data_IF_300205559501
#
_entry.id   IF_300205559501
#
_cell.length_a   1.000
_cell.length_b   1.000
_cell.length_c   1.000
_cell.angle_alpha   90.00
_cell.angle_beta   90.00
_cell.angle_gamma   90.00
#
_symmetry.space_group_name_H-M   'P 1'
#
loop_
_entity.id
_entity.type
_entity.pdbx_description
1 polymer ?
#
# COMPACT_ATOMS: atom_id res chain seq x y z
N UNK A 1 4.35 6.69 -1.97
CA UNK A 1 4.76 7.32 -3.14
C UNK A 1 4.24 6.85 -4.54
N UNK A 2 5.05 5.48 -4.85
CA UNK A 2 4.87 4.97 -5.62
C UNK A 2 3.30 4.97 -6.26
N UNK A 3 2.42 4.64 -5.77
CA UNK A 3 1.08 4.33 -5.38
C UNK A 3 0.55 5.50 -6.19
N UNK A 4 0.45 6.45 -6.00
CA UNK A 4 -0.04 7.72 -5.90
C UNK A 4 0.64 8.23 -7.55
N UNK A 5 2.31 8.33 -7.74
CA UNK A 5 2.55 8.45 -9.31
C UNK A 5 2.08 7.46 -10.07
N UNK A 6 2.30 6.06 -9.80
CA UNK A 6 1.75 5.43 -11.05
C UNK A 6 0.30 5.71 -11.17
N UNK A 7 -0.82 5.70 -10.13
CA UNK A 7 -2.24 6.66 -10.43
C UNK A 7 -2.33 8.14 -11.01
N UNK A 8 -1.52 9.02 -10.74
CA UNK A 8 -1.43 10.37 -11.52
C UNK A 8 -0.41 9.71 -13.05
N UNK A 9 0.02 9.13 -13.15
CA UNK A 9 0.73 8.40 -14.66
C UNK A 9 -0.52 7.98 -15.48
N UNK A 10 -0.85 7.10 -15.01
CA UNK A 10 -2.25 6.51 -15.52
C UNK A 10 -3.40 7.52 -15.86
N UNK A 11 -3.90 8.26 -14.78
CA UNK A 11 -4.62 9.13 -15.74
C UNK A 11 -4.35 10.08 -16.40
N UNK A 12 -3.09 10.55 -16.29
CA UNK A 12 -2.24 11.83 -17.04
C UNK A 12 -2.64 11.13 -18.96
N UNK A 13 -1.94 9.68 -18.92
CA UNK A 13 -2.26 9.15 -20.11
C UNK A 13 -3.60 8.67 -20.75
N UNK A 14 -4.62 8.61 -20.13
CA UNK A 14 -5.93 8.51 -20.32
C UNK A 14 -6.60 9.41 -21.01
N UNK A 15 -6.09 10.82 -20.03
CA UNK A 15 -6.60 12.41 -20.68
C UNK A 15 -5.61 12.56 -21.72
N UNK A 16 -4.42 12.23 -22.09
CA UNK A 16 -3.93 12.32 -23.29
C UNK A 16 -4.66 11.47 -24.93
N UNK A 17 -4.96 9.66 -24.32
CA UNK A 17 -5.78 9.50 -25.03
C UNK A 17 -6.95 10.30 -25.73
N UNK A 18 -7.65 10.59 -24.87
CA UNK A 18 -8.71 11.15 -24.69
C UNK A 18 -9.23 12.52 -25.43
N UNK A 19 -7.50 12.96 -25.47
CA UNK A 19 -7.50 14.44 -26.28
C UNK A 19 -6.91 14.19 -28.02
N UNK A 20 -6.88 12.50 -28.34
CA UNK A 20 -6.58 12.63 -29.68
C UNK A 20 -7.52 12.99 -30.43
N UNK A 21 -7.49 14.14 -31.34
CA UNK A 21 -8.43 14.31 -32.55
C UNK A 21 -9.42 13.07 -33.23
N UNK A 22 -10.28 13.12 -33.39
CA UNK A 22 -11.55 12.50 -33.88
C UNK A 22 -11.18 11.63 -35.42
N UNK A 23 -11.22 10.56 -35.47
CA UNK A 23 -10.87 9.09 -36.41
C UNK A 23 -11.76 9.82 -37.15
N UNK A 24 -11.26 9.48 -38.74
CA UNK A 24 -12.27 9.21 -39.58
C UNK A 24 -12.90 7.75 -39.63
N UNK A 25 -14.30 7.81 -40.11
CA UNK A 25 -15.66 7.05 -39.83
C UNK A 25 -15.38 5.78 -40.20
N UNK A 26 -14.21 4.90 -40.31
CA UNK A 26 -13.74 4.16 -40.65
C UNK A 26 -13.54 3.03 -39.71
N UNK A 27 -13.02 3.58 -38.89
CA UNK A 27 -11.53 2.78 -38.06
C UNK A 27 -12.23 3.08 -36.38
N UNK A 28 -12.09 1.50 -35.79
CA UNK A 28 -12.32 1.91 -34.17
C UNK A 28 -11.29 2.06 -33.45
N UNK A 29 -11.58 3.41 -32.83
CA UNK A 29 -10.75 4.25 -31.81
C UNK A 29 -9.73 3.18 -31.22
N UNK A 30 -10.02 1.79 -30.53
CA UNK A 30 -9.42 1.20 -29.42
C UNK A 30 -8.27 0.53 -30.72
N UNK A 31 -8.44 0.77 -32.23
CA UNK A 31 -7.64 -0.08 -33.08
C UNK A 31 -6.38 1.01 -33.11
N UNK A 32 -7.23 2.09 -33.02
CA UNK A 32 -6.20 3.41 -33.94
C UNK A 32 -5.22 3.13 -32.49
N UNK A 33 -5.03 3.63 -31.56
CA UNK A 33 -4.71 3.82 -30.09
C UNK A 33 -3.78 2.78 -30.39
N UNK A 34 -4.12 1.25 -30.52
CA UNK A 34 -3.02 0.09 -30.26
C UNK A 34 -2.05 0.24 -31.51
N UNK A 35 -2.35 0.79 -32.35
CA UNK A 35 -1.44 0.48 -33.71
C UNK A 35 -0.39 2.00 -34.23
N UNK A 36 -1.32 3.41 -33.87
CA UNK A 36 -0.45 4.71 -33.43
C UNK A 36 0.29 4.69 -33.05
N UNK A 37 -0.68 4.68 -31.40
CA UNK A 37 0.25 4.72 -30.26
C UNK A 37 0.70 3.61 -29.06
N UNK A 38 1.62 2.42 -29.48
CA UNK A 38 1.99 1.59 -28.91
C UNK A 38 2.34 1.62 -27.76
N UNK A 39 3.35 3.07 -27.64
CA UNK A 39 4.25 2.93 -26.72
C UNK A 39 3.18 3.77 -25.29
N UNK A 40 1.93 3.93 -25.23
CA UNK A 40 1.15 4.58 -24.90
C UNK A 40 0.20 2.83 -23.58
N UNK A 41 0.32 2.55 -24.72
CA UNK A 41 -0.54 0.88 -24.84
C UNK A 41 0.36 0.07 -23.58
N UNK A 42 1.87 -0.09 -23.93
CA UNK A 42 2.91 -0.66 -23.14
C UNK A 42 2.79 0.00 -21.82
N UNK A 43 2.58 1.49 -22.09
CA UNK A 43 2.92 1.89 -20.49
C UNK A 43 2.04 1.84 -19.58
N UNK A 44 0.79 1.94 -19.98
CA UNK A 44 -0.93 1.77 -19.31
C UNK A 44 -0.45 0.29 -18.42
N UNK A 45 -0.02 -0.98 -19.29
CA UNK A 45 0.11 -2.52 -18.82
C UNK A 45 0.97 -2.52 -17.65
N UNK A 46 2.38 -1.64 -17.84
CA UNK A 46 3.35 -1.40 -16.67
C UNK A 46 3.18 -0.92 -15.82
N UNK A 47 2.40 0.45 -15.92
CA UNK A 47 2.31 1.43 -14.81
C UNK A 47 0.65 0.72 -13.94
N UNK A 48 0.08 -0.16 -14.60
CA UNK A 48 -0.95 -1.14 -14.15
C UNK A 48 -0.54 -1.97 -13.12
N UNK A 49 0.65 -2.84 -13.43
CA UNK A 49 1.46 -4.03 -13.08
C UNK A 49 2.14 -3.11 -11.59
N UNK A 50 2.91 -2.08 -11.64
CA UNK A 50 3.17 -1.42 -10.68
C UNK A 50 2.43 -0.19 -9.51
N UNK A 51 1.15 0.03 -9.80
CA UNK A 51 -0.38 0.23 -9.28
C UNK A 51 -0.67 -0.84 -8.22
N UNK A 52 -0.89 -2.15 -8.86
CA UNK A 52 -0.94 -2.85 -7.82
C UNK A 52 -0.23 -3.36 -6.71
N UNK A 53 1.03 -3.62 -7.62
CA UNK A 53 2.02 -3.40 -6.68
C UNK A 53 2.56 -2.73 -5.47
N UNK A 54 2.43 -2.16 -5.84
CA UNK A 54 2.64 -0.40 -4.75
C UNK A 54 1.12 -0.13 -4.05
N UNK A 55 0.16 -0.56 -4.72
CA UNK A 55 -1.23 -0.47 -3.82
C UNK A 55 -1.23 -1.36 -2.15
N UNK A 56 -0.94 -2.61 -3.10
CA UNK A 56 -0.78 -3.49 -1.94
C UNK A 56 0.30 -3.59 -0.95
N UNK A 57 1.35 -2.98 -1.01
CA UNK A 57 2.30 -2.53 -0.43
C UNK A 57 1.94 -1.26 0.57
N UNK A 58 1.18 -0.68 -0.35
CA UNK A 58 0.93 1.02 0.60
C UNK A 58 -0.12 0.03 1.27
N UNK A 59 -1.47 -0.87 1.43
CA UNK A 59 -2.27 -0.98 2.00
C UNK A 59 -1.86 -1.96 3.35
N UNK A 60 -0.67 -2.64 3.11
CA UNK A 60 -0.07 -3.18 3.92
C UNK A 60 0.87 -2.42 5.32
N UNK A 61 1.51 -1.44 4.09
CA UNK A 61 2.32 -0.44 5.85
C UNK A 61 0.95 0.59 6.17
N UNK A 62 -0.11 0.78 5.76
CA UNK A 62 -0.73 1.62 6.46
C UNK A 62 -1.52 0.96 7.59
N UNK A 63 -1.67 -0.77 7.51
CA UNK A 63 -2.48 -1.87 7.94
C UNK A 63 -1.12 -1.91 9.38
N UNK A 64 -0.22 -1.87 8.77
CA UNK A 64 0.85 -2.22 10.05
C UNK A 64 1.54 -1.05 10.71
N UNK A 65 1.51 0.42 10.14
CA UNK A 65 1.15 1.37 11.12
C UNK A 65 -0.21 1.85 11.96
N UNK A 66 -1.15 1.43 11.60
CA UNK A 66 -2.46 1.59 12.55
C UNK A 66 -2.68 0.29 13.50
N UNK A 67 -1.71 -0.57 13.28
CA UNK A 67 -1.68 -1.96 14.12
C UNK A 67 -0.27 -1.55 14.87
N UNK A 68 0.64 -0.57 14.63
CA UNK A 68 1.44 -0.57 15.41
C UNK A 68 2.37 -2.14 15.67
N UNK A 69 3.43 -2.44 14.51
CA UNK A 69 3.26 -3.43 14.18
C UNK A 69 4.29 -3.79 12.84
N UNK A 70 5.64 -3.99 12.94
CA UNK A 70 6.39 -4.13 11.68
C UNK A 70 6.18 -5.62 11.20
N UNK A 71 6.48 -5.28 9.93
CA UNK A 71 6.90 -6.46 9.23
C UNK A 71 7.38 -7.41 9.63
N UNK A 72 8.73 -7.45 10.24
CA UNK A 72 9.65 -8.74 10.57
C UNK A 72 8.51 -8.75 12.06
N UNK A 73 8.16 -8.15 12.85
CA UNK A 73 7.46 -8.99 14.02
C UNK A 73 5.96 -9.65 13.42
N UNK A 74 5.26 -9.11 12.88
CA UNK A 74 4.41 -9.92 11.29
C UNK A 74 4.52 -11.21 11.27
N UNK A 75 5.43 -11.42 10.56
CA UNK A 75 6.29 -12.83 9.95
C UNK A 75 6.90 -13.53 11.18
N UNK A 76 7.65 -13.20 11.70
CA UNK A 76 8.50 -13.63 12.98
C UNK A 76 7.45 -13.49 14.26
N UNK A 77 5.99 -13.49 14.33
CA UNK A 77 5.05 -13.45 15.80
C UNK A 77 5.46 -14.66 16.25
N UNK A 78 5.47 -16.01 15.64
CA UNK A 78 5.47 -16.82 16.28
C UNK A 78 6.95 -17.10 17.23
N UNK A 79 7.74 -16.26 16.79
CA UNK A 79 9.03 -16.48 17.31
C UNK A 79 9.29 -15.10 18.71
N UNK A 80 8.83 -14.36 18.63
CA UNK A 80 8.65 -13.56 19.76
C UNK A 80 7.40 -13.95 20.80
N UNK A 81 7.89 -14.26 21.92
CA UNK A 81 6.79 -14.72 22.71
C UNK A 81 6.15 -13.12 23.44
N UNK A 82 6.47 -12.15 23.62
CA UNK A 82 5.74 -11.09 23.79
C UNK A 82 5.00 -11.09 22.77
N UNK A 83 4.52 -11.36 21.33
CA UNK A 83 3.78 -11.43 20.76
C UNK A 83 2.27 -12.30 21.04
N UNK A 84 2.27 -13.39 22.28
CA UNK A 84 2.13 -14.48 22.32
C UNK A 84 0.83 -13.97 23.77
N UNK A 85 -0.13 -13.71 24.04
CA UNK A 85 -1.20 -13.63 24.80
C UNK A 85 -0.93 -15.38 25.86
N UNK A 86 -1.32 -14.69 27.05
CA UNK A 86 -1.55 -15.96 28.14
C UNK A 86 -2.72 -17.09 27.38
N UNK A 87 -3.08 -17.11 26.48
CA UNK A 87 -3.95 -18.16 26.01
C UNK A 87 -3.33 -18.67 24.83
N UNK A 88 -1.98 -18.10 24.59
CA UNK A 88 -1.37 -18.66 23.35
C UNK A 88 -2.11 -17.92 21.83
N UNK A 89 -2.49 -17.07 22.14
CA UNK A 89 -3.29 -16.35 21.02
C UNK A 89 -2.36 -14.86 20.27
N UNK A 90 -2.30 -14.79 19.45
CA UNK A 90 -1.53 -12.73 19.12
C UNK A 90 -1.87 -11.99 19.52
N UNK A 91 -1.29 -11.19 20.51
CA UNK A 91 -1.27 -10.49 21.33
C UNK A 91 -0.37 -9.09 20.85
N UNK A 92 -1.00 -7.80 20.17
CA UNK A 92 0.35 -7.00 20.51
C UNK A 92 0.63 -5.86 21.28
N UNK A 93 0.78 -5.83 22.50
CA UNK A 93 1.03 -4.99 23.58
C UNK A 93 1.20 -3.57 23.32
N UNK A 94 1.70 -3.15 22.34
CA UNK A 94 2.06 -2.13 21.57
C UNK A 94 0.97 -1.01 20.33
N UNK A 95 0.18 -1.86 20.48
CA UNK A 95 -1.39 -1.51 19.77
C UNK A 95 -2.34 -1.40 20.06
N UNK A 96 -2.39 0.36 20.77
CA UNK A 96 -3.15 1.21 21.16
C UNK A 96 -4.61 1.83 20.57
N UNK A 97 -4.66 1.27 19.56
CA UNK A 97 -6.07 1.41 18.69
C UNK A 97 -5.46 2.21 17.84
N UNK A 98 -6.28 2.09 16.49
CA UNK A 98 -5.36 3.00 15.05
C UNK A 98 -5.33 4.09 15.07
N UNK A 99 -6.26 4.97 15.66
CA UNK A 99 -6.14 6.37 15.93
C UNK A 99 -4.57 7.46 16.43
N UNK A 100 -4.89 6.57 17.58
CA UNK A 100 -3.60 6.51 18.52
C UNK A 100 -2.43 6.03 17.85
N UNK A 101 -2.20 5.40 17.62
CA UNK A 101 -0.92 4.55 16.24
C UNK A 101 -0.53 5.23 15.11
N UNK A 102 -1.75 5.53 14.67
CA UNK A 102 -1.49 6.63 13.17
C UNK A 102 -1.10 7.58 13.87
N UNK A 103 -1.52 8.47 14.69
CA UNK A 103 -1.33 9.77 15.70
C UNK A 103 0.42 10.27 15.85
N UNK A 104 0.59 9.16 16.54
CA UNK A 104 2.27 8.57 17.00
C UNK A 104 3.24 8.78 16.18
N UNK A 105 2.80 7.65 15.12
CA UNK A 105 3.78 7.48 14.00
C UNK A 105 3.91 8.67 12.61
N UNK A 106 2.61 9.49 12.78
CA UNK A 106 2.44 10.46 11.72
C UNK A 106 3.03 12.08 12.43
N UNK A 107 2.83 12.06 13.61
CA UNK A 107 3.08 13.40 14.23
C UNK A 107 3.96 13.30 14.97
N UNK A 108 4.14 12.22 16.26
CA UNK A 108 4.92 12.26 17.08
C UNK A 108 6.45 11.94 16.42
N UNK A 109 6.42 10.61 15.79
CA UNK A 109 7.52 10.21 15.28
C UNK A 109 8.43 8.69 15.80
N UNK A 110 7.54 8.75 17.22
CA UNK A 110 8.76 7.71 17.95
C UNK A 110 7.40 7.56 18.91
N UNK A 111 7.45 6.61 19.69
CA UNK A 111 6.19 6.22 20.80
C UNK A 111 7.42 5.42 21.56
N UNK A 112 7.54 6.01 23.02
CA UNK A 112 8.18 5.26 24.27
C UNK A 112 8.23 3.88 23.98
N UNK A 113 8.63 2.70 23.81
CA UNK A 113 7.79 1.02 23.95
C UNK A 113 8.04 0.74 25.27
N UNK A 114 8.53 1.38 26.27
CA UNK A 114 9.17 0.87 27.71
C UNK A 114 7.66 -0.24 28.26
N UNK A 115 6.66 -0.59 27.09
CA UNK A 115 5.73 -1.38 27.86
C UNK A 115 5.83 -2.56 28.30
N UNK A 116 5.58 -3.10 29.14
CA UNK A 116 5.68 -4.13 29.64
C UNK A 116 5.20 -5.30 28.85
N UNK A 117 5.52 -6.44 28.04
CA UNK A 117 4.59 -7.14 27.28
C UNK A 117 3.76 -7.83 27.92
N UNK A 118 4.31 -8.48 29.08
CA UNK A 118 3.55 -8.90 30.47
C UNK A 118 4.19 -9.16 31.95
N UNK A 119 3.55 -9.22 32.36
CA UNK A 119 3.51 -9.04 34.15
C UNK A 119 4.43 -9.97 34.10
N UNK A 120 5.45 -10.52 35.01
CA UNK A 120 6.57 -11.15 35.86
C UNK A 120 5.84 -12.19 35.79
N UNK A 121 5.70 -13.53 35.36
CA UNK A 121 4.86 -14.68 36.34
C UNK A 121 5.20 -14.63 37.67
N UNK A 122 3.88 -14.65 38.26
CA UNK A 122 4.36 -14.63 40.12
C UNK A 122 4.68 -16.19 40.26
#
# INVERSE_FOLDING_TARGET
>A
MGTLTAFVGAAVAVQRIWMIPALPPAESWVHHVMVQHPGIVVFLVLDLIILVGAATLTTSQAYQIARNITTNELSNARRYQYLRGPDGRFHNPYNHGWRKNCADFLIHGYTNDDEIAWPPLQ
#
